data_IF_181321728202
#
_entry.id   IF_181321728202
#
_cell.length_a   1.000
_cell.length_b   1.000
_cell.length_c   1.000
_cell.angle_alpha   90.00
_cell.angle_beta   90.00
_cell.angle_gamma   90.00
#
_symmetry.space_group_name_H-M   'P 1'
#
loop_
_entity.id
_entity.type
_entity.pdbx_description
1 polymer ?
#
# COMPACT_ATOMS: atom_id res chain seq x y z
N UNK A 1 -23.45 14.91 25.24
CA UNK A 1 -22.86 14.75 26.35
C UNK A 1 -22.93 12.98 25.54
N UNK A 2 -21.52 12.35 26.39
CA UNK A 2 -21.76 10.53 26.39
C UNK A 2 -22.23 9.84 25.07
N UNK A 3 -20.67 9.39 24.57
CA UNK A 3 -20.53 8.53 24.00
C UNK A 3 -18.96 8.36 23.37
N UNK A 4 -18.03 9.14 24.86
CA UNK A 4 -16.75 8.39 24.50
C UNK A 4 -16.95 6.80 24.99
N UNK A 5 -16.21 6.36 23.90
CA UNK A 5 -15.80 5.04 23.64
C UNK A 5 -15.24 4.74 24.88
N UNK A 6 -15.54 3.75 25.62
CA UNK A 6 -15.44 3.49 27.51
C UNK A 6 -14.37 2.18 27.03
N UNK A 7 -13.69 3.08 26.37
CA UNK A 7 -11.71 2.48 26.04
C UNK A 7 -11.38 2.64 28.24
N UNK A 8 -11.20 1.82 28.34
CA UNK A 8 -10.23 1.91 29.77
C UNK A 8 -9.11 2.98 29.58
N UNK A 9 -8.55 3.45 30.24
CA UNK A 9 -7.57 4.40 30.15
C UNK A 9 -6.73 3.68 29.98
N UNK A 10 -6.30 2.77 30.29
CA UNK A 10 -4.60 1.08 30.46
C UNK A 10 -4.70 1.05 29.30
N UNK A 11 -6.23 0.55 28.41
CA UNK A 11 -6.07 0.28 27.16
C UNK A 11 -5.87 0.80 26.27
N UNK A 12 -6.00 2.25 26.12
CA UNK A 12 -5.59 3.31 25.93
C UNK A 12 -4.19 3.33 25.45
N UNK A 13 -3.75 3.41 25.90
CA UNK A 13 -2.18 4.18 26.66
C UNK A 13 -1.52 2.30 25.84
N UNK A 14 -1.72 1.35 26.32
CA UNK A 14 -1.29 -0.57 25.69
C UNK A 14 -0.96 0.29 24.58
N UNK A 15 -2.09 -0.03 23.52
CA UNK A 15 -2.31 0.06 22.12
C UNK A 15 -1.53 1.34 21.71
N UNK A 16 -1.65 2.62 22.17
CA UNK A 16 -1.17 4.16 21.89
C UNK A 16 0.69 3.84 21.65
N UNK A 17 1.29 2.65 22.90
CA UNK A 17 2.28 2.29 22.96
C UNK A 17 2.63 1.47 22.19
N UNK A 18 2.13 0.12 21.93
CA UNK A 18 2.34 -0.68 20.66
C UNK A 18 2.99 -0.12 19.26
N UNK A 19 1.53 1.11 18.94
CA UNK A 19 1.54 1.26 17.81
C UNK A 19 2.61 2.39 17.83
N UNK A 20 2.78 3.45 18.17
CA UNK A 20 3.83 4.11 18.76
C UNK A 20 5.48 3.13 18.15
N UNK A 21 5.74 1.92 18.75
CA UNK A 21 6.87 1.17 18.42
C UNK A 21 6.79 0.63 17.50
N UNK A 22 5.70 0.13 17.10
CA UNK A 22 5.88 -0.61 15.78
C UNK A 22 5.75 0.71 14.62
N UNK A 23 5.21 1.81 14.90
CA UNK A 23 5.48 2.97 13.36
C UNK A 23 6.61 3.57 13.46
N UNK A 24 7.95 3.86 14.23
CA UNK A 24 9.13 3.58 14.78
C UNK A 24 9.94 2.79 14.05
N UNK A 25 9.58 1.57 14.40
CA UNK A 25 10.07 0.39 13.77
C UNK A 25 10.16 0.25 12.38
N UNK A 26 8.86 0.72 11.62
CA UNK A 26 8.75 0.41 10.80
C UNK A 26 9.27 1.80 9.77
N UNK A 27 9.44 2.63 10.74
CA UNK A 27 10.01 4.10 9.50
C UNK A 27 11.49 4.06 9.15
N UNK A 28 11.98 3.61 10.66
CA UNK A 28 13.63 2.83 10.51
C UNK A 28 13.45 1.88 9.27
N UNK A 29 12.75 1.02 9.19
CA UNK A 29 12.94 -0.23 8.41
C UNK A 29 12.84 0.66 7.05
N UNK A 30 11.74 1.05 6.76
CA UNK A 30 11.07 1.71 5.47
C UNK A 30 12.51 3.11 4.81
N UNK A 31 13.41 3.47 5.94
CA UNK A 31 14.87 4.40 5.64
C UNK A 31 15.79 3.44 5.28
N UNK A 32 15.56 2.48 5.93
CA UNK A 32 17.08 1.70 5.90
C UNK A 32 16.87 0.54 4.48
N UNK A 33 15.71 0.35 3.71
CA UNK A 33 15.28 -0.20 2.86
C UNK A 33 15.23 0.82 1.58
N UNK A 34 15.23 1.68 1.57
CA UNK A 34 15.24 3.14 0.56
C UNK A 34 16.86 3.51 0.53
N UNK A 35 17.67 3.56 1.91
CA UNK A 35 18.86 3.89 1.36
C UNK A 35 19.65 2.07 0.47
N UNK A 36 19.28 1.04 1.04
CA UNK A 36 19.66 -0.11 0.41
C UNK A 36 19.41 -0.03 -1.17
N UNK A 37 17.78 0.29 -1.32
CA UNK A 37 17.46 0.40 -3.24
C UNK A 37 18.30 1.50 -3.74
N UNK A 38 18.18 2.92 -2.98
CA UNK A 38 19.02 3.58 -3.68
C UNK A 38 20.75 3.34 -3.71
N UNK A 39 21.12 2.91 -3.29
CA UNK A 39 22.59 1.78 -3.52
C UNK A 39 22.34 0.89 -4.37
N UNK A 40 21.66 -0.35 -4.09
CA UNK A 40 21.64 -0.79 -5.40
C UNK A 40 20.88 -0.85 -6.87
N UNK A 41 20.18 -0.17 -6.58
CA UNK A 41 19.36 -0.30 -7.80
C UNK A 41 19.28 0.82 -8.40
N UNK A 42 19.73 1.85 -8.25
CA UNK A 42 19.72 3.17 -9.03
C UNK A 42 19.85 3.62 -10.24
N UNK A 43 20.34 2.38 -10.96
CA UNK A 43 20.38 2.03 -12.52
C UNK A 43 19.26 1.63 -13.35
N UNK A 44 18.25 0.96 -12.54
CA UNK A 44 17.24 0.10 -13.15
C UNK A 44 16.02 1.09 -13.40
N UNK A 45 15.29 0.83 -14.39
CA UNK A 45 14.69 1.95 -14.97
C UNK A 45 13.27 1.71 -13.58
N UNK A 46 12.80 0.79 -12.55
CA UNK A 46 11.97 0.48 -12.01
C UNK A 46 12.30 1.13 -10.28
N UNK A 47 13.97 1.63 -10.37
CA UNK A 47 13.92 2.06 -9.25
C UNK A 47 12.88 2.96 -8.00
N UNK A 48 12.88 3.94 -9.71
CA UNK A 48 11.15 5.11 -9.14
C UNK A 48 10.20 4.47 -8.28
N UNK A 49 9.39 3.13 -8.88
CA UNK A 49 8.23 3.29 -8.48
C UNK A 49 9.12 2.47 -7.04
N UNK A 50 9.33 1.49 -6.69
CA UNK A 50 9.93 0.83 -5.68
C UNK A 50 10.56 2.24 -4.36
N UNK A 51 11.50 2.91 -5.16
CA UNK A 51 11.69 4.52 -4.43
C UNK A 51 10.49 5.27 -4.04
N UNK A 52 9.47 5.21 -4.42
CA UNK A 52 8.37 6.16 -4.54
C UNK A 52 7.47 5.95 -3.31
N UNK A 53 7.31 4.22 -3.75
CA UNK A 53 6.33 3.63 -2.92
C UNK A 53 7.06 3.52 -1.18
N UNK A 54 8.23 3.67 -1.18
CA UNK A 54 8.72 3.27 0.09
C UNK A 54 8.96 4.93 0.49
N UNK A 55 9.02 5.81 0.28
CA UNK A 55 9.14 7.56 0.51
C UNK A 55 7.62 7.34 1.27
N UNK A 56 6.56 7.16 0.49
CA UNK A 56 4.95 7.19 0.88
C UNK A 56 5.19 6.28 1.76
N UNK A 57 5.25 5.11 2.21
CA UNK A 57 4.78 4.12 3.32
C UNK A 57 5.72 4.76 4.56
N UNK A 58 7.05 5.41 4.11
CA UNK A 58 7.85 6.23 5.39
C UNK A 58 6.55 7.03 5.80
N UNK A 59 6.25 8.74 4.46
CA UNK A 59 5.51 9.48 5.65
C UNK A 59 3.87 9.29 5.72
N UNK A 60 3.49 7.70 5.53
CA UNK A 60 2.15 7.47 5.58
C UNK A 60 2.75 6.72 7.41
N UNK A 61 3.94 6.60 7.75
CA UNK A 61 4.02 6.26 9.33
C UNK A 61 3.99 7.27 9.84
N UNK A 62 4.40 8.59 9.45
CA UNK A 62 4.34 9.65 10.39
C UNK A 62 2.73 9.95 10.62
N UNK A 63 1.66 9.98 10.30
CA UNK A 63 0.50 9.50 10.27
C UNK A 63 0.53 8.73 12.13
N UNK A 64 0.71 7.54 11.52
CA UNK A 64 0.80 6.72 12.95
C UNK A 64 1.38 7.01 13.90
N UNK A 65 2.42 7.56 13.81
CA UNK A 65 2.89 8.28 15.09
C UNK A 65 2.21 9.59 16.13
N UNK A 66 1.60 10.19 15.10
CA UNK A 66 0.59 11.31 15.54
C UNK A 66 -0.30 11.05 15.93
N UNK A 67 -0.99 10.07 15.57
CA UNK A 67 -1.91 8.99 16.19
C UNK A 67 -1.93 8.26 17.33
N UNK A 68 -0.29 7.61 17.62
CA UNK A 68 -0.48 6.76 18.67
C UNK A 68 0.08 7.95 19.92
N UNK A 69 0.09 9.12 19.80
CA UNK A 69 0.57 10.25 20.70
C UNK A 69 -0.45 10.45 21.46
N UNK A 70 -1.87 11.16 19.98
CA UNK A 70 -3.04 11.06 21.06
C UNK A 70 -3.60 10.54 21.35
N UNK A 71 -3.25 8.79 21.60
CA UNK A 71 -4.13 7.89 22.12
C UNK A 71 -3.47 7.41 23.38
N UNK A 72 -1.88 7.99 23.70
CA UNK A 72 -1.19 8.03 24.94
C UNK A 72 -1.34 9.04 25.66
N UNK A 73 -1.95 10.03 25.35
CA UNK A 73 -2.01 11.27 25.75
C UNK A 73 -3.24 11.79 25.97
N UNK A 74 -3.99 11.27 25.88
CA UNK A 74 -5.39 11.43 25.79
C UNK A 74 -6.33 12.23 25.35
N UNK A 75 -5.63 13.20 25.14
CA UNK A 75 -5.43 14.67 24.73
C UNK A 75 -5.48 15.04 22.83
N UNK A 76 -6.14 16.03 22.26
CA UNK A 76 -5.61 16.00 21.00
C UNK A 76 -4.25 16.62 20.43
N UNK A 77 -3.84 15.91 19.60
CA UNK A 77 -2.99 16.59 18.88
C UNK A 77 -2.88 18.23 19.03
N UNK A 78 -2.46 18.75 18.93
CA UNK A 78 -2.07 20.04 18.67
C UNK A 78 -2.22 21.04 16.82
N UNK A 79 -2.79 19.86 16.40
CA UNK A 79 -2.79 19.58 14.82
C UNK A 79 -3.92 19.24 14.33
N UNK A 80 -4.66 19.80 13.51
CA UNK A 80 -5.92 19.64 12.93
C UNK A 80 -6.47 18.79 12.42
N UNK A 81 -7.45 17.90 12.83
CA UNK A 81 -7.86 16.97 12.49
C UNK A 81 -7.88 16.44 11.26
N UNK A 82 -8.27 17.87 10.00
CA UNK A 82 -8.55 17.69 8.53
C UNK A 82 -6.94 17.45 8.37
N UNK A 83 -5.87 17.91 8.18
CA UNK A 83 -4.44 17.85 8.30
C UNK A 83 -4.26 16.18 8.83
N UNK A 84 -4.14 16.02 9.61
CA UNK A 84 -4.12 14.38 10.20
C UNK A 84 -4.81 13.71 9.17
N UNK A 85 -5.94 13.64 8.74
CA UNK A 85 -6.55 13.22 7.94
C UNK A 85 -6.15 13.43 6.37
N UNK A 86 -6.05 14.09 6.17
CA UNK A 86 -5.13 15.03 4.76
C UNK A 86 -3.59 13.90 4.61
N UNK A 87 -2.70 13.80 5.58
CA UNK A 87 -1.86 12.98 6.10
C UNK A 87 -2.10 12.26 5.12
N UNK A 88 -2.82 11.46 5.85
CA UNK A 88 -3.00 9.38 5.82
C UNK A 88 -3.65 9.23 4.62
N UNK A 89 -4.51 10.01 3.59
CA UNK A 89 -5.02 9.82 2.91
C UNK A 89 -4.51 10.32 1.78
N UNK A 90 -3.40 11.34 1.42
CA UNK A 90 -2.26 11.24 0.71
C UNK A 90 -1.27 10.81 0.59
N UNK A 91 -1.29 10.08 1.58
CA UNK A 91 0.31 8.98 1.45
C UNK A 91 -0.41 7.17 1.25
N UNK A 92 -1.59 7.37 1.24
CA UNK A 92 -2.08 5.79 1.10
C UNK A 92 -2.50 5.77 -0.20
N UNK A 93 -3.40 6.54 -0.79
CA UNK A 93 -3.50 6.73 -2.23
C UNK A 93 -3.12 6.47 -3.14
N UNK A 94 -1.65 6.90 -3.37
CA UNK A 94 -1.10 6.61 -4.47
C UNK A 94 -0.34 5.88 -3.75
N UNK A 95 0.32 5.23 -2.23
CA UNK A 95 0.82 4.00 -2.26
C UNK A 95 0.02 2.88 -3.02
N UNK A 96 -1.23 2.93 -2.97
CA UNK A 96 -1.76 1.63 -3.56
C UNK A 96 -1.62 1.76 -4.71
N UNK A 97 -2.08 3.07 -5.48
CA UNK A 97 -1.50 3.39 -6.78
C UNK A 97 -0.21 2.77 -7.51
N UNK A 98 0.89 2.77 -6.44
CA UNK A 98 2.30 2.23 -6.65
C UNK A 98 2.31 1.12 -6.59
N UNK A 99 1.67 -0.10 -5.62
CA UNK A 99 1.71 -0.91 -5.48
C UNK A 99 0.59 -1.91 -6.87
N UNK A 100 0.07 -1.32 -7.47
CA UNK A 100 -0.55 -2.15 -8.68
C UNK A 100 0.67 -1.33 -10.16
N UNK A 101 0.83 0.08 -9.75
CA UNK A 101 1.87 -0.17 -11.00
C UNK A 101 3.44 -1.26 -10.98
N UNK A 102 3.67 -1.17 -9.78
CA UNK A 102 4.64 -2.00 -9.52
C UNK A 102 4.15 -3.61 -10.28
N UNK A 103 2.78 -4.19 -9.36
CA UNK A 103 2.05 -5.25 -10.03
C UNK A 103 2.05 -5.34 -11.78
N UNK A 104 1.78 -4.11 -12.33
CA UNK A 104 1.63 -4.24 -13.89
C UNK A 104 2.70 -4.10 -14.24
N UNK A 105 4.26 -3.44 -14.04
CA UNK A 105 5.57 -3.55 -14.35
C UNK A 105 6.01 -5.06 -14.36
N UNK A 106 5.90 -5.82 -13.42
CA UNK A 106 6.52 -7.09 -13.06
C UNK A 106 5.44 -8.07 -14.04
N UNK A 107 4.30 -8.13 -14.23
CA UNK A 107 2.99 -8.70 -15.26
C UNK A 107 3.87 -8.04 -16.79
N UNK A 108 4.00 -7.17 -16.89
CA UNK A 108 4.72 -6.99 -18.21
C UNK A 108 6.03 -7.79 -18.40
N UNK A 109 7.36 -7.57 -17.80
CA UNK A 109 8.32 -8.19 -17.56
C UNK A 109 8.14 -9.90 -17.33
N UNK A 110 6.87 -10.68 -17.72
CA UNK A 110 6.76 -12.15 -17.29
C UNK A 110 6.09 -12.33 -18.51
N UNK A 111 4.99 -11.35 -18.61
CA UNK A 111 3.99 -11.79 -19.61
C UNK A 111 4.47 -11.10 -21.05
N UNK A 112 5.22 -10.14 -21.42
CA UNK A 112 5.28 -8.84 -22.68
C UNK A 112 7.02 -8.89 -23.04
N UNK A 113 7.92 -10.12 -22.65
CA UNK A 113 9.36 -9.54 -21.95
C UNK A 113 10.15 -9.00 -23.59
N UNK A 114 9.75 -9.35 -24.94
CA UNK A 114 10.43 -8.61 -25.74
C UNK A 114 9.87 -6.99 -25.73
N UNK A 115 8.95 -6.79 -25.41
CA UNK A 115 8.18 -5.15 -25.28
C UNK A 115 8.73 -4.38 -24.11
N UNK A 116 8.89 -4.61 -23.00
CA UNK A 116 9.71 -4.77 -21.69
C UNK A 116 10.56 -3.45 -21.88
N UNK A 117 11.40 -3.78 -22.09
CA UNK A 117 13.00 -2.94 -22.20
C UNK A 117 12.08 -1.35 -23.12
N UNK A 118 11.92 -1.72 -23.88
CA UNK A 118 10.92 -0.82 -24.89
C UNK A 118 10.16 -0.02 -24.08
N UNK A 119 9.57 -0.47 -23.60
CA UNK A 119 8.18 0.44 -22.73
C UNK A 119 8.47 0.87 -21.78
N UNK A 120 9.29 0.06 -20.82
CA UNK A 120 9.55 0.59 -18.94
C UNK A 120 10.80 1.32 -19.45
N UNK A 121 10.96 2.23 -19.87
CA UNK A 121 12.11 3.05 -19.75
C UNK A 121 12.28 4.11 -18.69
N UNK A 122 13.28 4.59 -18.17
CA UNK A 122 13.43 5.45 -16.73
C UNK A 122 12.55 6.84 -17.29
N UNK A 123 12.27 7.25 -18.07
CA UNK A 123 11.62 8.52 -18.52
C UNK A 123 10.35 8.31 -18.03
N UNK A 124 9.85 7.08 -18.47
CA UNK A 124 8.51 6.59 -18.89
C UNK A 124 7.87 6.33 -17.43
N UNK A 125 8.73 5.28 -16.97
CA UNK A 125 8.31 5.19 -15.54
C UNK A 125 8.13 6.52 -14.66
N UNK A 126 9.13 7.50 -14.66
CA UNK A 126 9.05 8.85 -14.04
C UNK A 126 7.88 9.74 -14.03
N UNK A 127 7.43 9.58 -15.50
CA UNK A 127 6.25 10.05 -15.80
C UNK A 127 4.85 9.40 -15.04
N UNK A 128 4.62 8.29 -15.82
CA UNK A 128 3.48 7.11 -14.53
C UNK A 128 3.68 7.40 -13.34
N UNK A 129 4.78 7.77 -12.80
CA UNK A 129 4.86 7.21 -11.48
C UNK A 129 4.24 8.74 -10.97
N UNK A 130 4.79 10.02 -11.56
CA UNK A 130 4.28 11.37 -11.20
C UNK A 130 2.59 11.48 -11.50
N UNK A 131 2.54 10.65 -12.84
CA UNK A 131 0.90 11.19 -12.98
C UNK A 131 -0.08 10.12 -12.00
N UNK A 132 0.17 9.29 -12.27
CA UNK A 132 -0.03 8.23 -10.69
C UNK A 132 -0.48 8.66 -9.56
N UNK A 133 0.88 9.70 -8.81
CA UNK A 133 0.93 10.61 -7.59
C UNK A 133 -0.33 11.45 -7.54
N UNK A 134 -0.26 12.63 -9.24
CA UNK A 134 -1.07 13.84 -9.13
C UNK A 134 -2.11 13.20 -8.75
N UNK A 135 -2.80 11.91 -9.63
CA UNK A 135 -4.27 11.24 -9.52
C UNK A 135 -4.65 11.30 -8.21
N UNK A 136 -3.64 10.08 -7.65
CA UNK A 136 -4.32 9.35 -6.24
C UNK A 136 -4.54 10.54 -5.17
N UNK A 137 -2.65 11.26 -4.94
CA UNK A 137 -3.59 12.77 -4.52
C UNK A 137 -4.74 13.86 -4.63
N UNK A 138 -4.86 14.02 -5.56
CA UNK A 138 -6.06 14.25 -6.29
C UNK A 138 -7.16 13.75 -5.92
N UNK A 139 -7.46 12.16 -6.02
CA UNK A 139 -8.50 12.06 -5.20
C UNK A 139 -8.17 11.67 -3.62
N UNK A 140 -6.99 11.38 -2.76
CA UNK A 140 -7.26 12.04 -1.46
C UNK A 140 -7.62 13.15 -0.76
N UNK A 141 -7.73 14.45 -1.58
CA UNK A 141 -8.08 15.73 -1.40
C UNK A 141 -9.15 15.62 -1.39
N UNK A 142 -9.92 15.05 -2.77
CA UNK A 142 -11.13 15.16 -3.12
C UNK A 142 -12.14 15.04 -1.93
N UNK A 143 -11.27 13.61 -1.18
CA UNK A 143 -11.89 12.50 -0.48
C UNK A 143 -12.23 13.30 0.91
N UNK A 144 -10.83 14.23 1.42
CA UNK A 144 -10.97 15.07 2.50
C UNK A 144 -11.99 16.35 2.45
N UNK A 145 -11.74 17.02 1.11
CA UNK A 145 -12.46 18.02 1.12
C UNK A 145 -13.98 18.02 0.18
N UNK A 146 -13.58 17.69 -0.10
CA UNK A 146 -15.59 16.86 -0.99
C UNK A 146 -16.65 16.91 -0.18
N UNK A 147 -16.39 16.45 0.92
CA UNK A 147 -17.44 16.06 1.69
C UNK A 147 -17.54 17.23 2.81
N UNK A 148 -18.84 17.46 3.26
CA UNK A 148 -19.20 18.30 4.50
C UNK A 148 -19.17 17.60 5.68
N UNK A 149 -17.56 17.00 6.35
CA UNK A 149 -17.66 16.41 7.30
C UNK A 149 -17.39 16.87 8.71
N UNK A 150 -17.83 16.45 9.95
CA UNK A 150 -17.70 17.24 10.74
C UNK A 150 -16.26 16.73 11.78
N UNK A 151 -15.47 17.42 12.35
CA UNK A 151 -13.84 16.98 13.00
C UNK A 151 -14.31 15.62 13.38
N UNK A 152 -15.13 15.00 14.19
CA UNK A 152 -15.58 13.94 14.54
C UNK A 152 -15.80 12.62 14.20
N UNK A 153 -16.14 13.01 12.49
CA UNK A 153 -16.28 12.05 11.74
C UNK A 153 -14.92 11.70 11.15
N UNK A 154 -14.14 12.83 10.92
CA UNK A 154 -12.31 12.70 10.14
C UNK A 154 -11.71 11.89 11.67
N UNK A 155 -11.62 11.84 12.70
CA UNK A 155 -10.98 11.25 13.53
C UNK A 155 -11.36 9.66 13.88
N UNK A 156 -13.37 9.87 13.31
CA UNK A 156 -13.46 8.55 13.46
C UNK A 156 -13.00 7.45 11.81
N UNK A 157 -12.64 8.22 10.87
CA UNK A 157 -12.65 7.50 10.13
C UNK A 157 -10.95 7.26 9.69
N UNK A 158 -9.99 8.04 10.58
CA UNK A 158 -8.55 7.32 11.12
C UNK A 158 -8.83 6.24 11.56
N UNK A 159 -9.01 6.22 12.30
CA UNK A 159 -9.35 4.81 13.38
C UNK A 159 -9.70 3.76 12.64
N UNK A 160 -11.28 3.71 11.66
CA UNK A 160 -11.68 2.72 11.02
C UNK A 160 -10.38 2.59 9.97
N UNK A 161 -10.03 3.27 9.00
CA UNK A 161 -8.28 2.81 8.76
C UNK A 161 -7.79 2.01 9.29
N UNK A 162 -7.16 2.44 10.65
CA UNK A 162 -6.37 1.68 11.29
C UNK A 162 -6.77 0.26 12.10
N UNK A 163 -8.57 0.17 12.13
CA UNK A 163 -8.89 -1.03 12.47
C UNK A 163 -9.55 -1.73 11.44
N UNK A 164 -8.58 -2.57 10.95
CA UNK A 164 -8.91 -3.65 9.73
C UNK A 164 -10.44 -4.14 10.38
N UNK A 165 -10.69 -4.50 11.27
CA UNK A 165 -11.57 -5.46 11.54
C UNK A 165 -12.88 -4.66 13.04
N UNK A 166 -13.21 -3.43 12.87
CA UNK A 166 -14.01 -2.51 14.12
C UNK A 166 -14.46 -2.05 13.75
N UNK A 167 -15.24 -1.39 12.84
CA UNK A 167 -16.54 -0.25 12.78
C UNK A 167 -17.05 0.26 13.96
N UNK A 168 -15.93 1.34 14.86
CA UNK A 168 -16.15 1.93 16.04
C UNK A 168 -17.53 2.14 15.48
N UNK A 169 -19.08 1.83 16.08
CA UNK A 169 -20.33 2.93 16.59
C UNK A 169 -20.80 3.57 15.34
N UNK A 170 -20.73 3.25 14.18
CA UNK A 170 -20.79 3.76 13.16
C UNK A 170 -22.57 4.15 13.14
N UNK A 171 -23.29 4.70 13.84
CA UNK A 171 -24.42 5.06 13.48
C UNK A 171 -25.05 6.47 13.73
N UNK A 172 -25.32 6.93 12.79
CA UNK A 172 -25.57 8.06 12.11
C UNK A 172 -25.12 9.22 12.17
N UNK A 173 -23.37 9.59 10.86
CA UNK A 173 -23.22 10.92 11.00
C UNK A 173 -23.61 11.04 9.54
N UNK A 174 -24.63 12.09 9.00
CA UNK A 174 -24.66 12.09 7.38
C UNK A 174 -23.77 12.50 6.85
N UNK A 175 -23.31 12.36 5.29
CA UNK A 175 -22.09 12.26 4.67
C UNK A 175 -21.02 11.54 5.02
N UNK A 176 -20.84 10.59 6.01
CA UNK A 176 -19.38 9.86 6.21
C UNK A 176 -19.55 8.36 5.66
N UNK A 177 -21.18 7.38 5.31
CA UNK A 177 -21.10 6.59 5.29
C UNK A 177 -20.37 6.09 3.56
N UNK A 178 -20.94 7.08 2.45
CA UNK A 178 -20.96 7.13 1.22
C UNK A 178 -19.17 7.13 0.62
N UNK A 179 -18.65 8.26 1.62
CA UNK A 179 -16.96 8.26 1.39
C UNK A 179 -16.06 7.21 2.18
N UNK A 180 -16.49 6.78 3.00
CA UNK A 180 -15.68 5.82 3.55
C UNK A 180 -16.28 4.08 2.69
N UNK A 181 -17.31 3.69 2.26
CA UNK A 181 -17.94 2.75 1.82
C UNK A 181 -16.81 3.26 -0.13
N UNK A 182 -16.40 4.31 -0.53
CA UNK A 182 -16.15 4.34 -1.38
C UNK A 182 -14.95 4.55 -1.82
N UNK A 183 -13.61 4.75 -0.56
CA UNK A 183 -12.80 4.86 -0.20
C UNK A 183 -12.29 3.25 -0.05
N UNK A 184 -12.93 2.59 0.44
CA UNK A 184 -12.35 1.23 0.85
C UNK A 184 -12.34 0.79 -0.10
N UNK A 185 -13.80 0.46 -1.51
CA UNK A 185 -13.97 0.39 -2.34
C UNK A 185 -13.01 0.37 -3.38
N UNK A 186 -12.23 1.28 -2.90
CA UNK A 186 -10.96 1.98 -4.03
C UNK A 186 -9.41 1.17 -3.90
N UNK A 187 -9.24 1.09 -2.10
CA UNK A 187 -8.45 0.37 -1.80
C UNK A 187 -8.31 -1.31 -2.16
N UNK A 188 -9.50 -1.94 -1.70
CA UNK A 188 -10.00 -3.36 -1.63
C UNK A 188 -9.82 -3.79 -3.52
N UNK A 189 -10.61 -2.51 -4.62
CA UNK A 189 -10.36 -2.82 -5.18
C UNK A 189 -8.64 -2.49 -5.79
N UNK A 190 -7.90 -1.74 -6.18
CA UNK A 190 -6.89 -1.75 -6.20
C UNK A 190 -5.56 -2.87 -5.77
N UNK A 191 -6.11 -3.06 -4.47
CA UNK A 191 -5.40 -4.25 -3.72
C UNK A 191 -5.45 -5.85 -4.34
N UNK A 192 -7.27 -5.68 -4.46
CA UNK A 192 -7.44 -6.99 -5.09
C UNK A 192 -6.43 -7.14 -6.36
N UNK A 193 -6.76 -5.70 -7.28
CA UNK A 193 -6.18 -5.96 -8.55
C UNK A 193 -4.61 -6.30 -8.96
N UNK A 194 -4.05 -5.57 -7.89
CA UNK A 194 -1.96 -6.16 -7.68
C UNK A 194 -2.57 -7.38 -7.20
N UNK A 195 -3.25 -7.67 -6.23
CA UNK A 195 -2.86 -9.38 -5.54
C UNK A 195 -3.45 -10.52 -7.24
N UNK A 196 -4.18 -10.22 -7.36
CA UNK A 196 -4.87 -11.16 -8.74
C UNK A 196 -3.44 -11.18 -10.09
N UNK A 197 -3.09 -9.46 -10.25
CA UNK A 197 -1.90 -9.97 -10.67
C UNK A 197 -0.92 -10.24 -10.28
N UNK A 198 -0.45 -10.24 -9.30
CA UNK A 198 0.58 -11.22 -8.71
C UNK A 198 0.45 -12.80 -8.82
N UNK A 199 -0.98 -12.99 -8.08
CA UNK A 199 -1.26 -14.47 -8.27
C UNK A 199 -0.98 -15.23 -9.67
N UNK A 200 -1.45 -14.58 -10.82
CA UNK A 200 -1.54 -14.94 -12.34
C UNK A 200 0.32 -14.82 -12.56
N UNK A 201 1.01 -13.90 -12.04
CA UNK A 201 2.86 -13.48 -12.33
C UNK A 201 3.16 -15.26 -11.71
N UNK A 202 2.61 -15.77 -10.31
CA UNK A 202 2.95 -17.11 -9.44
C UNK A 202 2.86 -18.23 -10.25
N UNK A 203 1.55 -18.10 -10.78
CA UNK A 203 0.79 -19.52 -11.57
C UNK A 203 1.64 -19.37 -12.75
N UNK A 204 2.03 -18.54 -13.91
CA UNK A 204 3.00 -18.64 -15.12
C UNK A 204 4.69 -18.92 -14.73
N UNK A 205 4.88 -18.32 -13.70
CA UNK A 205 6.49 -19.16 -13.18
C UNK A 205 6.68 -20.49 -12.65
N UNK A 206 5.26 -20.77 -12.28
CA UNK A 206 4.82 -22.13 -11.70
C UNK A 206 5.00 -23.02 -13.29
N UNK A 207 4.20 -22.41 -13.99
CA UNK A 207 4.12 -23.50 -15.41
C UNK A 207 5.22 -23.31 -16.24
N UNK A 208 6.07 -22.31 -16.08
CA UNK A 208 6.88 -22.43 -17.09
C UNK A 208 7.83 -23.30 -16.61
N UNK A 209 8.27 -23.16 -14.72
CA UNK A 209 9.38 -24.29 -14.64
C UNK A 209 8.50 -25.47 -14.62
N UNK A 210 7.80 -26.22 -14.44
CA UNK A 210 7.05 -27.43 -14.47
C UNK A 210 7.18 -28.42 -16.22
N UNK A 211 7.38 -26.83 -17.29
CA UNK A 211 6.79 -27.11 -19.42
C UNK A 211 8.14 -27.77 -19.20
N UNK A 212 9.39 -26.82 -18.37
CA UNK A 212 11.42 -27.02 -18.70
C UNK A 212 11.51 -28.07 -17.76
N UNK A 213 10.88 -28.41 -16.58
CA UNK A 213 11.16 -30.00 -16.11
C UNK A 213 10.59 -30.98 -17.42
N UNK A 214 9.57 -31.25 -17.70
CA UNK A 214 9.11 -32.11 -18.41
C UNK A 214 9.75 -32.21 -19.40
N UNK A 215 10.31 -31.09 -20.63
CA UNK A 215 11.12 -31.34 -21.51
C UNK A 215 12.20 -32.40 -21.10
N UNK A 216 13.46 -31.45 -20.13
CA UNK A 216 14.46 -32.03 -19.26
C UNK A 216 14.29 -33.57 -19.71
N UNK A 217 12.89 -34.07 -18.95
CA UNK A 217 12.52 -35.57 -18.33
C UNK A 217 12.57 -36.26 -19.85
N UNK A 218 11.83 -35.72 -21.00
CA UNK A 218 11.64 -36.35 -22.25
C UNK A 218 13.40 -36.25 -23.22
N UNK A 219 13.90 -35.18 -22.86
CA UNK A 219 15.33 -35.04 -23.59
C UNK A 219 16.19 -36.42 -23.10
N UNK A 220 16.08 -36.37 -21.69
CA UNK A 220 17.14 -37.38 -20.84
C UNK A 220 16.47 -38.93 -21.22
N UNK A 221 15.46 -39.34 -21.75
CA UNK A 221 14.29 -40.49 -22.10
C UNK A 221 15.23 -40.59 -23.42
N UNK A 222 14.86 -39.45 -24.17
CA UNK A 222 15.30 -39.74 -25.76
C UNK A 222 17.04 -40.03 -25.74
N UNK A 223 17.84 -39.45 -24.81
CA UNK A 223 19.62 -39.78 -24.82
C UNK A 223 19.68 -41.50 -24.52
N UNK A 224 19.25 -41.31 -23.38
CA UNK A 224 19.61 -42.89 -22.51
C UNK A 224 18.63 -43.92 -22.40
N UNK A 225 17.14 -43.81 -23.33
CA UNK A 225 16.52 -45.04 -23.48
C UNK A 225 16.94 -45.52 -24.73
N UNK A 226 17.68 -45.40 -25.43
CA UNK A 226 18.13 -45.92 -26.72
C UNK A 226 19.74 -47.19 -26.57
N UNK A 227 19.73 -46.88 -25.08
CA UNK A 227 20.56 -47.82 -25.04
C UNK A 227 20.26 -49.29 -23.93
N UNK A 228 19.14 -49.95 -25.05
CA UNK A 228 19.08 -50.96 -23.97
C UNK A 228 19.65 -52.65 -25.13
N UNK A 229 19.95 -53.14 -24.43
CA UNK A 229 21.15 -54.39 -24.48
C UNK A 229 21.07 -55.27 -26.01
#
# INVERSE_FOLDING_TARGET
MENESNIQPCTRIIFGGILLALSIFFISFYVMVLFAIFRSAKKINTFILFFTDGLMSSIGMLHYILFSVELISGSRAPIPNYIITLLSRVTSMPSAMHILLIALNRAHSVFLPFSYDRFWTYRRTLHISITGWALATGLGMYSVYGCDCDDRALMTHNLDTASLFNSYGMQNIRGTSFQLIFNKWIFIFIDSLALNIYLLIIIRLIWERCAQNSMLICYAQKTFGHNKP
#
